data_IF_021155007966
#
_entry.id   IF_021155007966
#
_cell.length_a   1.000
_cell.length_b   1.000
_cell.length_c   1.000
_cell.angle_alpha   90.00
_cell.angle_beta   90.00
_cell.angle_gamma   90.00
#
_symmetry.space_group_name_H-M   'P 1'
#
loop_
_entity.id
_entity.type
_entity.pdbx_description
1 polymer ?
#
# COMPACT_ATOMS: atom_id res chain seq x y z
N UNK A 1 8.78 -2.87 11.92
CA UNK A 1 7.68 -2.19 10.81
C UNK A 1 7.83 -2.77 9.29
N UNK A 2 6.68 -3.59 8.89
CA UNK A 2 6.87 -4.37 7.43
C UNK A 2 5.35 -3.79 6.90
N UNK A 3 5.78 -4.05 5.29
CA UNK A 3 4.49 -3.79 4.48
C UNK A 3 3.20 -3.99 5.05
N UNK A 4 1.78 -3.90 4.64
CA UNK A 4 1.12 -4.55 5.45
C UNK A 4 0.72 -6.23 4.12
N UNK A 5 0.73 -5.64 3.01
CA UNK A 5 0.80 -6.20 2.08
C UNK A 5 1.95 -7.61 1.93
N UNK A 6 2.93 -7.66 2.88
CA UNK A 6 3.71 -8.60 3.35
C UNK A 6 3.32 -9.43 4.31
N UNK A 7 2.40 -9.12 5.26
CA UNK A 7 1.67 -10.22 6.28
C UNK A 7 0.81 -10.83 5.96
N UNK A 8 0.29 -10.65 4.77
CA UNK A 8 -1.04 -11.73 3.82
C UNK A 8 -0.80 -13.00 3.87
N UNK A 9 0.53 -13.61 3.90
CA UNK A 9 1.03 -15.25 4.10
C UNK A 9 0.99 -15.41 5.58
N UNK A 10 1.22 -14.78 6.51
CA UNK A 10 0.98 -15.12 8.33
C UNK A 10 -0.42 -14.76 8.66
N UNK A 11 -1.29 -13.60 8.26
CA UNK A 11 -2.68 -13.28 8.47
C UNK A 11 -3.44 -13.13 7.00
N UNK A 12 -3.75 -13.68 6.43
CA UNK A 12 -4.74 -13.59 4.95
C UNK A 12 -5.47 -12.42 5.11
N UNK A 13 -6.73 -11.91 6.03
CA UNK A 13 -7.32 -11.22 6.57
C UNK A 13 -6.87 -9.93 6.46
N UNK A 14 -5.65 -9.34 6.45
CA UNK A 14 -4.93 -8.45 6.69
C UNK A 14 -4.96 -7.93 4.51
N UNK A 15 -4.93 -8.78 3.95
CA UNK A 15 -5.56 -8.28 2.71
C UNK A 15 -6.58 -7.25 2.35
N UNK A 16 -7.55 -7.26 3.21
CA UNK A 16 -8.66 -6.76 3.00
C UNK A 16 -7.92 -4.81 2.75
N UNK A 17 -6.77 -4.58 3.20
CA UNK A 17 -6.18 -3.22 3.65
C UNK A 17 -5.42 -3.35 2.08
N UNK A 18 -5.02 -4.38 1.29
CA UNK A 18 -4.38 -4.11 -0.17
C UNK A 18 -5.42 -4.62 -1.17
N UNK A 19 -6.51 -4.78 -1.03
CA UNK A 19 -7.84 -4.79 -2.23
C UNK A 19 -7.68 -2.88 -2.89
N UNK A 20 -7.71 -3.46 -4.31
CA UNK A 20 -7.44 -2.15 -5.01
C UNK A 20 -9.07 -1.24 -4.90
N UNK A 21 -8.36 0.05 -4.70
CA UNK A 21 -9.77 0.77 -4.76
C UNK A 21 -10.76 1.02 -3.24
N UNK A 22 -10.13 -0.03 -2.91
CA UNK A 22 -11.18 -0.40 -1.37
C UNK A 22 -11.01 0.70 -0.77
N UNK A 23 -10.01 1.37 -0.11
CA UNK A 23 -9.85 2.73 0.31
C UNK A 23 -10.13 3.78 -0.39
N UNK A 24 -10.94 4.75 -0.54
CA UNK A 24 -11.33 5.58 -1.18
C UNK A 24 -10.20 6.65 -1.22
N UNK A 25 -10.10 7.19 -0.16
CA UNK A 25 -9.11 8.78 -0.08
C UNK A 25 -8.69 8.32 1.19
N UNK A 26 -7.71 9.35 1.58
CA UNK A 26 -6.99 9.22 3.08
C UNK A 26 -7.99 9.42 3.85
N UNK A 27 -8.54 10.10 4.21
CA UNK A 27 -9.48 10.51 5.37
C UNK A 27 -10.64 8.84 5.16
N UNK A 28 -11.00 8.26 4.82
CA UNK A 28 -11.73 7.22 4.40
C UNK A 28 -10.67 6.15 4.99
N UNK A 29 -9.38 5.77 4.65
CA UNK A 29 -7.98 5.07 4.44
C UNK A 29 -7.80 5.15 6.53
N UNK A 30 -7.83 6.99 7.20
CA UNK A 30 -7.58 6.93 8.53
C UNK A 30 -8.48 6.57 8.92
N UNK A 31 -9.70 6.51 8.91
CA UNK A 31 -11.26 6.16 9.32
C UNK A 31 -11.40 4.59 9.38
N UNK A 32 -11.57 3.83 8.46
CA UNK A 32 -11.09 2.47 8.68
C UNK A 32 -10.06 1.54 9.49
N UNK A 33 -8.42 2.89 9.23
CA UNK A 33 -7.48 2.16 10.44
C UNK A 33 -7.78 2.52 11.54
N UNK A 34 -7.79 3.14 11.99
CA UNK A 34 -8.61 3.96 13.72
C UNK A 34 -9.62 3.33 13.88
N UNK A 35 -10.90 2.97 13.11
CA UNK A 35 -12.21 2.58 13.46
C UNK A 35 -12.00 0.95 13.98
N UNK A 36 -13.23 0.76 14.03
CA UNK A 36 -13.43 -0.65 15.12
C UNK A 36 -13.05 -1.89 13.59
N UNK A 37 -13.12 -1.76 12.73
CA UNK A 37 -12.66 -2.56 11.79
C UNK A 37 -10.88 -2.90 11.71
N UNK A 38 -10.55 -1.44 11.65
CA UNK A 38 -8.95 -1.80 11.66
C UNK A 38 -8.59 -2.28 12.74
N UNK A 39 -9.13 -1.90 14.41
CA UNK A 39 -8.97 -2.10 15.29
C UNK A 39 -8.70 -3.55 15.15
N UNK A 40 -10.11 -4.57 14.98
CA UNK A 40 -10.42 -5.59 14.80
C UNK A 40 -9.61 -6.65 14.03
N UNK A 41 -9.01 -6.10 12.78
CA UNK A 41 -7.88 -6.75 12.06
C UNK A 41 -6.47 -6.74 12.28
N UNK A 42 -6.28 -5.72 12.40
CA UNK A 42 -5.28 -5.66 13.36
C UNK A 42 -4.26 -6.30 14.43
N UNK A 43 -5.82 -6.03 15.52
CA UNK A 43 -5.81 -7.02 17.07
C UNK A 43 -5.57 -8.29 16.48
N UNK A 44 -6.48 -8.67 16.47
CA UNK A 44 -6.62 -10.51 15.25
C UNK A 44 -5.20 -10.40 15.23
N UNK A 45 -4.37 -10.17 14.44
CA UNK A 45 -3.59 -10.35 13.61
C UNK A 45 -2.70 -10.20 14.68
N UNK A 46 -2.31 -9.70 15.28
CA UNK A 46 -1.10 -8.97 16.52
C UNK A 46 -1.46 -10.03 17.43
N UNK A 47 -2.50 -11.03 18.29
CA UNK A 47 -2.89 -11.90 18.74
C UNK A 47 -2.27 -13.28 18.20
N UNK A 48 -2.71 -13.18 16.84
CA UNK A 48 -2.35 -14.85 16.17
C UNK A 48 -0.85 -15.07 16.28
N UNK A 49 0.05 -14.04 15.21
CA UNK A 49 0.94 -14.01 15.20
C UNK A 49 2.21 -13.42 16.37
N UNK A 50 1.67 -13.33 17.98
CA UNK A 50 2.39 -13.04 19.00
C UNK A 50 2.83 -11.70 18.92
N UNK A 51 2.58 -10.61 18.52
CA UNK A 51 3.16 -9.57 18.72
C UNK A 51 2.29 -8.10 19.02
N UNK A 52 2.56 -7.55 19.69
CA UNK A 52 1.67 -5.85 20.08
C UNK A 52 2.26 -5.15 19.04
N UNK A 53 1.05 -4.60 18.41
CA UNK A 53 0.38 -3.88 17.62
C UNK A 53 0.76 -2.31 18.33
N UNK A 54 1.61 -1.58 17.80
CA UNK A 54 2.18 -0.01 18.12
C UNK A 54 1.18 0.62 17.64
N UNK A 55 0.91 0.97 16.25
CA UNK A 55 0.81 1.79 15.74
C UNK A 55 0.88 1.83 14.37
N UNK A 56 -0.22 2.21 12.87
CA UNK A 56 -0.46 2.75 12.06
C UNK A 56 -0.52 3.86 11.52
N UNK A 57 0.88 4.27 10.97
CA UNK A 57 1.26 5.20 10.42
C UNK A 57 0.41 5.21 8.98
N UNK A 58 -0.16 5.63 8.73
CA UNK A 58 -0.31 5.75 7.06
C UNK A 58 0.80 6.62 6.06
N UNK A 59 1.13 6.29 5.48
CA UNK A 59 2.07 6.89 4.54
C UNK A 59 1.01 7.11 3.47
N UNK A 60 0.38 6.50 1.94
CA UNK A 60 0.02 7.04 0.96
C UNK A 60 -0.73 6.01 0.30
N UNK A 61 -1.59 6.87 -0.80
CA UNK A 61 -1.87 5.55 -1.96
C UNK A 61 -0.32 4.99 -2.46
N UNK A 62 -0.45 4.30 -3.21
CA UNK A 62 0.54 3.72 -3.91
C UNK A 62 0.22 4.13 -5.79
N UNK A 63 0.89 4.31 -6.10
CA UNK A 63 0.92 5.59 -7.82
C UNK A 63 1.81 4.54 -8.83
N UNK A 64 1.59 4.14 -10.18
CA UNK A 64 2.22 2.96 -11.19
C UNK A 64 3.55 3.98 -11.41
N UNK A 65 4.66 3.50 -11.21
CA UNK A 65 5.65 4.16 -12.08
C UNK A 65 6.44 3.58 -13.06
N UNK A 66 7.08 3.75 -14.60
CA UNK A 66 7.38 3.04 -15.59
C UNK A 66 8.50 4.12 -16.24
N UNK A 67 9.45 3.07 -16.91
CA UNK A 67 10.51 3.59 -17.84
C UNK A 67 10.19 3.80 -19.09
N UNK A 68 9.23 3.67 -19.60
CA UNK A 68 8.55 3.27 -21.31
C UNK A 68 7.74 4.88 -21.70
N UNK A 69 6.62 4.56 -21.17
CA UNK A 69 5.87 5.95 -21.79
C UNK A 69 4.58 6.51 -20.52
N UNK A 70 4.47 7.84 -20.41
CA UNK A 70 2.74 7.93 -19.83
C UNK A 70 1.97 7.33 -19.97
N UNK A 71 1.21 6.67 -19.24
CA UNK A 71 0.17 5.89 -19.13
C UNK A 71 -1.21 7.13 -18.81
N UNK A 72 -2.09 7.15 -19.67
CA UNK A 72 -3.21 7.54 -19.27
C UNK A 72 -4.12 7.03 -19.57
N UNK A 73 -4.57 5.36 -19.57
CA UNK A 73 -5.28 4.35 -19.84
C UNK A 73 -5.11 3.27 -19.21
N UNK A 74 -5.97 1.99 -19.04
CA UNK A 74 -5.49 0.93 -19.26
C UNK A 74 -4.76 0.12 -19.88
N UNK A 75 -5.01 0.72 -21.14
CA UNK A 75 -4.43 0.22 -22.66
C UNK A 75 -3.03 0.50 -22.38
N UNK A 76 -2.42 1.22 -22.17
CA UNK A 76 -1.61 1.47 -22.14
C UNK A 76 -0.54 1.02 -20.99
N UNK A 77 -1.35 1.24 -19.79
CA UNK A 77 -0.87 0.21 -18.49
C UNK A 77 -0.30 -1.37 -19.29
N UNK A 78 -1.64 -1.69 -19.77
CA UNK A 78 -1.08 -3.46 -20.22
C UNK A 78 -0.35 -3.78 -21.32
N UNK A 79 0.51 -2.49 -22.33
CA UNK A 79 1.93 -2.92 -22.68
C UNK A 79 3.00 -3.19 -21.93
N UNK A 80 2.75 -2.55 -20.85
CA UNK A 80 4.17 -2.72 -20.05
C UNK A 80 4.73 -4.34 -18.83
N UNK A 81 5.25 -4.66 -18.40
CA UNK A 81 5.53 -5.50 -17.46
C UNK A 81 6.28 -5.01 -15.84
N UNK A 82 5.27 -5.28 -15.06
CA UNK A 82 5.41 -4.94 -13.81
C UNK A 82 5.85 -5.38 -12.87
N UNK A 83 6.68 -5.29 -12.00
CA UNK A 83 7.76 -5.64 -10.61
C UNK A 83 5.80 -5.56 -9.87
N UNK A 84 5.52 -6.82 -8.92
CA UNK A 84 4.71 -6.54 -7.67
C UNK A 84 5.54 -7.20 -6.55
N UNK A 85 5.19 -7.21 -5.42
CA UNK A 85 5.35 -7.73 -4.25
C UNK A 85 4.80 -9.63 -4.24
N UNK A 86 5.21 -10.01 -3.55
CA UNK A 86 5.32 -11.91 -3.52
C UNK A 86 3.67 -12.06 -2.24
N UNK A 87 2.30 -10.75 -3.18
CA UNK A 87 1.20 -10.80 -2.63
C UNK A 87 0.22 -11.49 -3.61
N UNK A 88 -0.66 -12.25 -3.29
CA UNK A 88 -1.78 -13.04 -4.39
C UNK A 88 -3.01 -11.99 -4.76
N UNK A 89 -3.73 -10.92 -3.91
CA UNK A 89 -4.10 -10.03 -4.23
C UNK A 89 -3.74 -8.62 -5.44
N UNK A 90 -2.57 -8.16 -5.28
CA UNK A 90 -1.58 -7.23 -5.59
C UNK A 90 -1.23 -8.19 -7.23
N UNK A 91 -0.95 -9.42 -7.34
CA UNK A 91 -0.73 -9.89 -8.80
C UNK A 91 -1.69 -9.96 -9.32
N UNK A 92 -3.29 -10.37 -8.58
CA UNK A 92 -4.42 -10.65 -9.06
C UNK A 92 -5.04 -9.03 -10.27
N UNK A 93 -4.47 -8.41 -8.80
CA UNK A 93 -4.96 -6.54 -9.36
C UNK A 93 -4.31 -6.58 -10.72
N UNK A 94 -3.24 -6.63 -10.87
CA UNK A 94 -2.40 -6.07 -12.16
C UNK A 94 -2.95 -7.42 -13.33
N UNK A 95 -3.30 -8.45 -13.28
CA UNK A 95 -3.59 -9.15 -14.29
C UNK A 95 -5.49 -8.81 -14.74
N UNK A 96 -5.89 -8.46 -13.28
CA UNK A 96 -7.43 -7.81 -13.41
C UNK A 96 -7.12 -6.77 -14.63
N UNK A 97 -5.85 -5.90 -14.36
CA UNK A 97 -5.96 -5.15 -15.03
C UNK A 97 -5.01 -4.83 -16.41
N UNK A 98 -4.85 -5.95 -16.88
CA UNK A 98 -4.44 -6.58 -18.35
C UNK A 98 -3.02 -6.62 -18.79
N UNK A 99 -2.14 -6.29 -17.04
CA UNK A 99 -0.44 -6.69 -17.35
C UNK A 99 0.03 -8.60 -16.74
N UNK A 100 1.03 -8.40 -17.01
CA UNK A 100 2.03 -9.64 -16.77
C UNK A 100 2.60 -9.29 -15.79
N UNK A 101 1.85 -9.08 -14.17
CA UNK A 101 2.70 -8.92 -13.55
C UNK A 101 4.16 -10.30 -12.88
N UNK A 102 5.29 -9.47 -12.46
CA UNK A 102 6.31 -9.98 -12.08
C UNK A 102 6.31 -9.98 -10.94
N UNK A 103 6.62 -10.87 -9.29
CA UNK A 103 6.55 -11.07 -8.21
C UNK A 103 7.90 -11.15 -7.93
N UNK A 104 8.54 -10.10 -7.49
CA UNK A 104 10.39 -9.88 -7.05
C UNK A 104 10.16 -8.86 -5.75
N UNK A 105 10.93 -9.31 -4.86
CA UNK A 105 11.70 -8.88 -3.65
C UNK A 105 11.53 -7.65 -3.76
N UNK A 106 11.52 -6.95 -2.24
CA UNK A 106 11.73 -5.64 -1.97
C UNK A 106 13.38 -4.94 -2.87
N UNK A 107 14.18 -5.88 -1.87
CA UNK A 107 15.78 -5.21 -2.54
C UNK A 107 16.11 -5.27 -4.06
N UNK A 108 15.54 -6.11 -4.27
CA UNK A 108 15.46 -6.51 -6.08
C UNK A 108 15.04 -5.56 -6.89
N UNK A 109 14.08 -4.79 -6.24
CA UNK A 109 13.40 -4.09 -6.78
C UNK A 109 13.40 -2.90 -8.05
N UNK A 110 14.35 -2.04 -6.97
CA UNK A 110 15.02 -1.08 -7.94
C UNK A 110 15.79 -0.91 -9.46
N UNK A 111 16.81 -2.35 -9.19
CA UNK A 111 17.88 -2.94 -10.06
C UNK A 111 16.66 -3.47 -10.83
N UNK A 112 15.92 -4.48 -10.92
CA UNK A 112 15.02 -4.88 -11.74
C UNK A 112 14.45 -3.94 -12.89
N UNK A 113 14.52 -2.76 -12.34
CA UNK A 113 13.58 -1.61 -13.15
C UNK A 113 14.90 -1.22 -13.95
N UNK A 114 15.88 -0.63 -13.04
CA UNK A 114 17.27 -0.53 -13.70
C UNK A 114 17.50 -1.32 -14.78
N UNK A 115 17.86 -2.53 -14.98
CA UNK A 115 18.32 -3.37 -15.78
C UNK A 115 16.99 -3.86 -17.03
N UNK A 116 15.87 -3.46 -16.95
CA UNK A 116 14.73 -3.76 -17.82
C UNK A 116 14.18 -5.31 -17.46
N UNK A 117 14.81 -5.54 -16.52
CA UNK A 117 13.72 -7.21 -16.24
C UNK A 117 12.34 -6.78 -16.06
N UNK A 118 11.85 -5.65 -15.29
CA UNK A 118 10.46 -4.57 -15.72
C UNK A 118 10.93 -3.67 -15.80
N UNK A 119 9.48 -3.41 -16.55
CA UNK A 119 9.15 -1.63 -16.94
C UNK A 119 8.82 -0.88 -16.10
N UNK A 120 8.23 -1.06 -14.87
CA UNK A 120 7.68 -0.37 -13.66
C UNK A 120 7.25 -1.16 -12.54
N UNK A 121 6.73 -0.87 -11.74
CA UNK A 121 5.93 -1.03 -10.59
C UNK A 121 4.86 -0.11 -9.59
N UNK A 122 4.71 -0.29 -8.60
CA UNK A 122 3.79 0.98 -7.71
C UNK A 122 4.75 1.30 -6.36
N UNK A 123 4.10 2.18 -6.52
CA UNK A 123 4.84 2.93 -4.90
C UNK A 123 3.83 4.10 -4.81
N UNK A 124 4.09 4.81 -3.27
CA UNK A 124 3.91 5.88 -2.84
C UNK A 124 4.62 7.20 -3.61
N UNK A 125 4.62 8.15 -4.08
CA UNK A 125 5.79 9.04 -4.41
C UNK A 125 6.96 9.48 -3.26
N UNK A 126 6.43 9.68 -2.67
CA UNK A 126 7.48 9.93 -1.39
C UNK A 126 8.42 8.83 -1.06
N UNK A 127 8.07 7.58 -1.62
CA UNK A 127 8.67 6.20 -1.58
C UNK A 127 9.73 6.45 -2.65
N UNK A 128 8.63 6.62 -4.07
CA UNK A 128 9.43 6.86 -5.19
C UNK A 128 11.01 8.26 -5.16
N UNK A 129 10.97 8.68 -4.65
CA UNK A 129 11.67 9.73 -4.35
C UNK A 129 13.10 9.85 -3.23
N UNK A 130 12.67 8.82 -1.93
CA UNK A 130 13.34 8.91 -0.87
C UNK A 130 13.92 7.61 -1.41
N UNK A 131 13.86 6.51 -2.10
CA UNK A 131 14.49 4.95 -2.67
C UNK A 131 15.08 5.36 -3.90
N UNK A 132 15.09 6.90 -4.79
CA UNK A 132 15.41 7.12 -6.05
C UNK A 132 15.03 6.36 -7.54
N UNK A 133 14.06 5.58 -7.03
CA UNK A 133 13.08 5.04 -8.16
C UNK A 133 13.06 6.15 -9.42
N UNK A 134 12.60 7.88 -8.98
CA UNK A 134 12.78 8.43 -9.77
C UNK A 134 13.85 8.79 -10.60
N UNK A 135 15.46 8.52 -10.76
CA UNK A 135 16.38 8.49 -11.69
C UNK A 135 16.45 7.58 -12.17
N UNK A 136 15.79 6.05 -12.51
CA UNK A 136 15.34 5.64 -13.56
C UNK A 136 14.20 5.39 -14.13
N UNK A 137 12.96 5.98 -12.75
CA UNK A 137 11.45 5.69 -13.89
C UNK A 137 10.87 7.16 -13.85
N UNK A 138 10.77 7.82 -15.16
CA UNK A 138 10.46 9.08 -15.45
C UNK A 138 9.21 9.39 -15.83
N UNK A 139 8.17 8.24 -15.75
CA UNK A 139 6.76 8.44 -15.84
C UNK A 139 6.49 7.91 -14.41
N UNK A 140 5.04 8.54 -14.18
CA UNK A 140 4.31 8.09 -13.07
C UNK A 140 2.34 8.30 -13.24
N UNK A 141 1.78 7.14 -12.88
CA UNK A 141 0.77 7.64 -13.17
C UNK A 141 0.04 7.69 -11.83
N UNK A 142 -0.86 8.43 -11.72
CA UNK A 142 -1.57 8.90 -10.37
C UNK A 142 -2.98 7.78 -10.12
N UNK A 143 -2.52 6.92 -10.35
CA UNK A 143 -3.76 5.66 -9.84
C UNK A 143 -4.23 5.74 -8.70
N UNK A 144 -3.39 5.52 -7.89
CA UNK A 144 -4.19 5.37 -6.39
C UNK A 144 -4.62 4.52 -6.09
N UNK A 145 -4.79 3.18 -6.77
CA UNK A 145 -5.04 1.97 -6.66
C UNK A 145 -4.67 1.24 -5.45
N UNK A 146 -3.96 1.36 -4.61
CA UNK A 146 -3.44 0.63 -2.82
C UNK A 146 -3.19 1.72 -2.33
N UNK A 147 -3.03 1.51 -0.94
CA UNK A 147 -2.91 2.13 0.03
C UNK A 147 -1.59 1.49 0.71
N UNK A 148 -0.49 2.09 0.99
CA UNK A 148 0.59 1.76 1.82
C UNK A 148 0.45 1.80 3.27
N UNK A 149 0.17 0.77 3.91
CA UNK A 149 -0.38 1.22 5.56
C UNK A 149 0.33 0.79 6.68
N UNK A 150 1.83 0.43 6.95
CA UNK A 150 2.73 -0.57 7.49
C UNK A 150 2.49 -0.16 9.18
N UNK A 151 2.02 -1.89 9.43
CA UNK A 151 2.08 -1.25 11.09
C UNK A 151 3.17 -1.43 11.38
N UNK A 152 3.44 -1.15 12.95
CA UNK A 152 4.92 -0.86 13.40
C UNK A 152 4.06 -2.03 14.87
N UNK A 153 5.05 -3.29 14.75
CA UNK A 153 4.67 -4.20 15.59
C UNK A 153 6.01 -4.12 16.64
N UNK A 154 5.66 -4.59 17.85
CA UNK A 154 6.81 -4.92 18.94
C UNK A 154 6.31 -6.62 19.15
N UNK A 155 7.60 -7.72 19.38
CA UNK A 155 7.04 -8.76 20.37
C UNK A 155 6.20 -8.95 21.24
N UNK A 156 5.40 -9.57 21.65
CA UNK A 156 5.19 -9.98 23.23
C UNK A 156 5.65 -10.17 23.93
N UNK A 157 7.47 -11.01 23.78
CA UNK A 157 8.51 -10.79 24.34
C UNK A 157 9.28 -9.94 25.11
N UNK A 158 9.18 -9.00 24.17
CA UNK A 158 10.24 -7.89 24.68
C UNK A 158 8.87 -6.59 25.51
N UNK A 159 7.57 -7.19 25.33
CA UNK A 159 6.18 -6.02 25.61
C UNK A 159 6.63 -6.15 27.10
N UNK A 160 6.79 -7.48 27.58
CA UNK A 160 6.13 -8.40 28.80
C UNK A 160 8.00 -7.88 29.55
N UNK A 161 8.68 -7.38 28.97
CA UNK A 161 9.97 -6.88 29.54
C UNK A 161 10.01 -5.63 30.13
N UNK A 162 9.54 -4.82 29.54
CA UNK A 162 8.84 -3.18 29.57
C UNK A 162 8.51 -2.80 30.90
N UNK A 163 8.65 -2.30 32.15
CA UNK A 163 8.17 -1.54 32.58
C UNK A 163 7.11 -0.41 32.22
N UNK A 164 5.77 -0.05 33.23
CA UNK A 164 4.92 0.95 33.05
C UNK A 164 5.48 1.88 32.69
N UNK A 165 6.62 2.44 32.76
CA UNK A 165 7.06 4.47 32.13
C UNK A 165 7.19 3.98 30.89
N UNK A 166 7.97 2.84 30.52
CA UNK A 166 8.52 2.61 29.03
C UNK A 166 7.57 2.15 28.09
N UNK A 167 6.14 1.37 28.52
CA UNK A 167 5.01 1.14 28.05
C UNK A 167 4.46 2.29 27.46
N UNK A 168 4.65 3.40 28.62
CA UNK A 168 3.75 4.96 28.67
C UNK A 168 4.73 6.01 27.54
N UNK A 169 5.94 5.81 27.68
CA UNK A 169 6.71 6.07 26.84
C UNK A 169 6.81 5.96 25.16
N UNK A 170 6.55 4.86 24.78
CA UNK A 170 6.45 3.77 23.74
C UNK A 170 4.93 4.51 23.19
N UNK A 171 4.00 4.07 23.94
CA UNK A 171 2.63 4.96 23.22
C UNK A 171 2.98 6.19 22.70
N UNK A 172 3.22 7.01 24.02
CA UNK A 172 3.73 8.58 23.09
C UNK A 172 4.25 8.95 22.43
N UNK A 173 5.24 8.20 22.32
CA UNK A 173 6.20 7.81 20.63
C UNK A 173 5.48 7.39 19.52
N UNK A 174 4.34 6.43 19.92
CA UNK A 174 3.75 6.51 18.69
C UNK A 174 2.67 7.22 17.79
N UNK A 175 2.24 7.92 19.09
CA UNK A 175 1.27 9.04 18.59
C UNK A 175 1.89 9.91 18.00
N UNK A 176 2.97 10.50 18.31
CA UNK A 176 3.75 11.62 17.66
C UNK A 176 4.26 10.83 16.54
N UNK A 177 4.80 9.76 16.17
CA UNK A 177 5.28 9.50 15.16
C UNK A 177 3.91 9.18 14.09
N UNK A 178 3.08 8.71 14.37
CA UNK A 178 1.98 8.53 13.29
C UNK A 178 1.50 9.95 13.12
N UNK A 179 0.98 10.94 13.96
CA UNK A 179 0.53 12.68 13.69
C UNK A 179 1.68 13.11 12.67
N UNK A 180 2.63 12.95 12.61
CA UNK A 180 3.87 13.39 11.80
C UNK A 180 4.02 12.58 10.72
N UNK A 181 3.56 11.18 10.77
CA UNK A 181 3.32 10.62 9.36
C UNK A 181 2.08 11.32 8.80
N UNK A 182 1.36 11.24 9.37
CA UNK A 182 -0.24 11.36 9.01
C UNK A 182 0.08 13.09 8.25
N UNK A 183 0.69 14.25 9.45
CA UNK A 183 0.54 15.10 8.41
C UNK A 183 1.48 15.20 7.04
N UNK A 184 3.17 15.03 6.99
CA UNK A 184 3.62 14.43 6.06
C UNK A 184 3.14 14.24 4.64
N UNK A 185 1.89 12.97 5.47
CA UNK A 185 1.10 12.47 3.87
C UNK A 185 0.41 13.37 3.70
N UNK A 186 -0.37 13.94 3.98
CA UNK A 186 -1.56 15.59 4.12
C UNK A 186 -0.77 16.80 3.58
N UNK A 187 0.55 17.13 3.63
CA UNK A 187 0.98 18.44 3.63
C UNK A 187 2.02 18.18 2.45
N UNK A 188 2.77 17.18 2.80
CA UNK A 188 4.15 17.23 2.18
C UNK A 188 4.15 16.48 0.58
N UNK A 189 3.22 15.52 0.54
CA UNK A 189 3.12 14.68 -0.88
C UNK A 189 3.44 15.91 -2.04
N UNK A 190 2.68 17.35 -2.10
CA UNK A 190 2.77 18.28 -2.91
C UNK A 190 4.48 18.60 -3.26
N UNK A 191 5.17 18.44 -2.41
CA UNK A 191 6.32 19.49 -2.18
C UNK A 191 7.25 18.17 -3.01
N UNK A 192 7.03 16.89 -2.99
CA UNK A 192 7.49 16.00 -3.47
C UNK A 192 7.38 15.97 -4.47
N UNK A 193 6.13 15.63 -5.31
CA UNK A 193 5.80 15.70 -6.86
C UNK A 193 6.23 16.79 -7.16
N UNK A 194 6.21 17.90 -6.96
CA UNK A 194 7.34 19.66 -7.53
C UNK A 194 8.47 18.91 -7.65
N UNK A 195 9.41 18.47 -6.54
CA UNK A 195 10.52 18.03 -6.65
C UNK A 195 10.67 17.09 -7.66
N UNK A 196 9.97 16.06 -7.89
CA UNK A 196 10.21 15.30 -8.35
C UNK A 196 9.91 15.44 -10.17
N UNK A 197 8.95 16.38 -10.45
CA UNK A 197 8.72 17.50 -11.57
C UNK A 197 10.30 18.02 -12.01
N UNK A 198 10.66 18.82 -11.24
CA UNK A 198 11.70 19.20 -11.35
C UNK A 198 13.11 18.62 -11.68
N UNK A 199 13.17 17.46 -11.82
CA UNK A 199 14.27 16.25 -11.82
C UNK A 199 13.42 15.28 -13.27
N UNK A 200 13.01 15.96 -13.38
CA UNK A 200 12.10 15.24 -15.15
C UNK A 200 10.85 14.51 -15.15
N UNK A 201 10.71 13.84 -13.84
CA UNK A 201 9.42 12.78 -13.76
C UNK A 201 8.25 13.54 -14.35
N UNK A 202 7.89 13.04 -15.26
CA UNK A 202 6.20 13.48 -15.56
C UNK A 202 5.23 12.37 -15.41
N UNK A 203 4.41 13.29 -14.95
CA UNK A 203 3.47 13.15 -13.92
C UNK A 203 1.93 12.90 -15.14
N UNK A 204 1.06 11.95 -15.25
CA UNK A 204 -0.50 11.55 -15.86
C UNK A 204 -1.39 11.52 -14.28
N UNK A 205 -2.72 11.92 -14.63
CA UNK A 205 -3.84 11.68 -13.91
C UNK A 205 -4.88 11.00 -14.53
N UNK A 206 -4.41 9.38 -15.01
CA UNK A 206 -5.47 8.45 -15.73
C UNK A 206 -7.14 8.66 -15.18
N UNK A 207 -7.81 8.40 -15.90
CA UNK A 207 -9.50 8.49 -15.62
C UNK A 207 -9.59 6.76 -15.26
N UNK A 208 -9.80 7.02 -13.51
CA UNK A 208 -9.74 5.69 -12.94
C UNK A 208 -11.19 4.80 -12.81
N UNK A 209 -11.73 5.23 -13.23
CA UNK A 209 -13.41 4.24 -13.31
C UNK A 209 -13.22 3.01 -14.31
N UNK A 210 -12.16 2.84 -15.25
CA UNK A 210 -12.23 1.34 -16.17
C UNK A 210 -11.34 1.01 -15.30
N UNK A 211 -10.59 1.36 -14.13
CA UNK A 211 -9.74 -0.07 -12.81
C UNK A 211 -10.22 0.13 -12.16
N UNK A 212 -10.99 1.14 -11.27
CA UNK A 212 -12.54 0.81 -10.38
C UNK A 212 -13.31 -0.74 -10.87
N UNK A 213 -13.55 -0.59 -12.24
CA UNK A 213 -14.76 -1.60 -12.83
C UNK A 213 -13.40 -2.74 -12.80
N UNK A 214 -12.53 -2.63 -13.30
CA UNK A 214 -12.31 -4.17 -13.36
C UNK A 214 -11.17 -4.67 -11.74
N UNK A 215 -11.58 -4.11 -11.01
CA UNK A 215 -11.05 -4.34 -9.46
C UNK A 215 -12.44 -4.83 -8.94
N UNK A 216 -13.39 -5.10 -9.43
CA UNK A 216 -14.14 -6.00 -8.60
C UNK A 216 -14.23 -7.40 -8.92
N UNK A 217 -13.61 -7.67 -9.29
CA UNK A 217 -13.64 -9.13 -9.77
C UNK A 217 -12.70 -9.67 -8.91
N UNK A 218 -11.53 -8.78 -8.49
CA UNK A 218 -10.24 -8.97 -7.48
C UNK A 218 -11.25 -9.14 -6.00
N UNK A 219 -11.99 -8.20 -5.74
CA UNK A 219 -12.86 -8.14 -4.68
C UNK A 219 -13.56 -9.42 -4.05
N UNK A 220 -14.43 -9.95 -5.33
CA UNK A 220 -15.27 -11.05 -5.60
C UNK A 220 -14.47 -12.23 -5.25
N UNK A 221 -13.31 -12.51 -6.23
CA UNK A 221 -12.20 -13.60 -5.82
C UNK A 221 -12.13 -13.42 -4.47
N UNK A 222 -11.74 -12.33 -3.98
CA UNK A 222 -10.98 -12.13 -2.06
C UNK A 222 -12.57 -12.96 -1.45
N UNK A 223 -13.69 -12.22 -1.59
CA UNK A 223 -14.82 -12.27 -0.54
C UNK A 223 -15.09 -13.87 -0.85
N UNK A 224 -15.29 -14.52 -1.86
CA UNK A 224 -15.49 -15.67 -2.36
C UNK A 224 -14.64 -16.66 -1.17
N UNK A 225 -13.06 -16.61 -1.17
CA UNK A 225 -11.92 -17.05 -1.13
C UNK A 225 -11.81 -17.37 0.54
N UNK A 226 -11.88 -15.91 1.25
CA UNK A 226 -11.93 -16.12 2.92
C UNK A 226 -13.57 -15.58 3.71
N UNK A 227 -14.61 -16.07 3.19
CA UNK A 227 -15.93 -15.97 3.11
C UNK A 227 -16.03 -14.86 3.90
N UNK A 228 -15.80 -13.92 3.65
CA UNK A 228 -15.93 -12.36 4.01
C UNK A 228 -17.37 -11.98 3.42
N UNK A 229 -18.44 -12.40 3.79
CA UNK A 229 -19.77 -12.13 3.18
C UNK A 229 -20.28 -10.27 3.69
N UNK A 230 -21.64 -9.98 3.38
CA UNK A 230 -21.89 -8.81 3.49
C UNK A 230 -21.95 -7.91 5.04
N UNK A 231 -22.26 -8.75 6.19
CA UNK A 231 -22.20 -8.40 7.21
C UNK A 231 -21.04 -8.63 7.84
N UNK A 232 -19.87 -8.64 7.10
CA UNK A 232 -17.99 -8.90 7.49
C UNK A 232 -17.54 -7.53 7.01
N UNK A 233 -16.55 -7.29 8.16
CA UNK A 233 -15.64 -6.18 7.44
C UNK A 233 -15.71 -5.79 6.18
N UNK A 234 -15.40 -6.09 5.28
CA UNK A 234 -15.37 -6.32 3.97
C UNK A 234 -16.69 -5.43 3.58
N UNK A 235 -17.84 -5.40 4.08
CA UNK A 235 -18.82 -4.63 3.55
C UNK A 235 -18.97 -3.35 4.58
N UNK A 236 -18.74 -3.44 5.56
CA UNK A 236 -18.31 -2.06 6.56
C UNK A 236 -17.23 -0.99 5.77
N UNK A 237 -16.29 -1.59 5.04
CA UNK A 237 -15.05 -0.88 4.44
C UNK A 237 -15.74 -0.44 3.23
N UNK A 238 -16.41 -1.01 2.47
CA UNK A 238 -16.95 -0.72 0.97
C UNK A 238 -18.24 0.76 1.11
N UNK A 239 -18.74 0.69 2.26
CA UNK A 239 -20.13 1.82 2.40
C UNK A 239 -19.59 2.67 3.13
#
# INVERSE_FOLDING_TARGET
MIAQNNAGPFYPKIDLFVLPYMLQNYEHAVAVADGPIGQEIWGNMAEEIGVHLVTIPLFSFRHIYNTKMPINNLADFAKMKYRVPKNVVMIDTYKAFGSDPVPIAWSEALTATQTGTVDGGDLPIDVMFSQKFHDVAKNVAMTGHFVLAPPFFVSDKFMKKMDPKQKEAMDMAAKIATAASRFHTNYGMGLVRKKMEALGVKFTEPDIKPWVAKAKSVHEAFGEKYKVTGKDVWYAVKN
#
